data_IF_198101411321
#
_entry.id   IF_198101411321
#
_cell.length_a   1.000
_cell.length_b   1.000
_cell.length_c   1.000
_cell.angle_alpha   90.00
_cell.angle_beta   90.00
_cell.angle_gamma   90.00
#
_symmetry.space_group_name_H-M   'P 1'
#
loop_
_entity.id
_entity.type
_entity.pdbx_description
1 polymer ?
#
# COMPACT_ATOMS: atom_id res chain seq x y z
N UNK A 1 -10.17 -8.88 34.36
CA UNK A 1 -10.14 -7.74 34.08
C UNK A 1 -9.86 -6.97 33.12
N UNK A 2 -11.15 -6.29 31.90
CA UNK A 2 -9.93 -5.30 31.28
C UNK A 2 -9.53 -4.07 31.42
N UNK A 3 -8.12 -3.66 31.11
CA UNK A 3 -7.25 -2.82 31.77
C UNK A 3 -7.51 -1.17 31.03
N UNK A 4 -6.95 -0.17 31.88
CA UNK A 4 -7.28 1.01 30.89
C UNK A 4 -7.41 1.28 29.84
N UNK A 5 -5.63 0.86 29.44
CA UNK A 5 -5.35 0.51 28.08
C UNK A 5 -6.41 -0.21 27.12
N UNK A 6 -6.35 -1.52 27.25
CA UNK A 6 -7.44 -2.25 25.95
C UNK A 6 -8.76 -1.37 26.43
N UNK A 7 -9.55 -0.69 27.39
CA UNK A 7 -10.54 -0.20 27.23
C UNK A 7 -10.24 1.34 25.95
N UNK A 8 -9.28 2.16 26.21
CA UNK A 8 -9.04 2.61 25.30
C UNK A 8 -8.95 2.32 23.88
N UNK A 9 -7.97 1.36 23.71
CA UNK A 9 -7.64 1.12 22.42
C UNK A 9 -8.81 0.57 22.09
N UNK A 10 -10.43 -0.03 22.51
CA UNK A 10 -11.28 -0.42 21.78
C UNK A 10 -12.40 1.03 21.44
N UNK A 11 -11.93 1.77 22.53
CA UNK A 11 -12.67 2.93 22.05
C UNK A 11 -11.92 3.62 20.39
N UNK A 12 -10.36 3.62 20.64
CA UNK A 12 -9.95 3.86 19.48
C UNK A 12 -10.27 3.31 18.44
N UNK A 13 -10.29 1.76 17.95
CA UNK A 13 -10.59 1.07 17.39
C UNK A 13 -11.98 1.00 16.68
N UNK A 14 -13.59 1.88 17.59
CA UNK A 14 -14.58 1.97 17.19
C UNK A 14 -14.34 3.01 16.43
N UNK A 15 -13.71 4.56 17.05
CA UNK A 15 -13.56 5.85 16.04
C UNK A 15 -12.83 5.17 14.90
N UNK A 16 -12.26 4.55 14.51
CA UNK A 16 -11.40 4.19 13.74
C UNK A 16 -12.58 3.66 12.60
N UNK A 17 -13.21 2.62 13.46
CA UNK A 17 -14.61 2.31 12.39
C UNK A 17 -15.37 3.13 11.78
N UNK A 18 -15.64 3.77 13.07
CA UNK A 18 -17.41 4.87 12.86
C UNK A 18 -16.55 6.02 11.85
N UNK A 19 -15.85 6.27 11.99
CA UNK A 19 -15.45 7.78 11.52
C UNK A 19 -14.24 7.56 10.79
N UNK A 20 -13.62 6.20 9.69
CA UNK A 20 -12.31 6.30 9.22
C UNK A 20 -11.70 7.58 8.50
N UNK A 21 -10.57 8.20 8.76
CA UNK A 21 -9.49 9.31 8.14
C UNK A 21 -9.87 8.94 6.30
N UNK A 22 -9.50 9.52 5.65
CA UNK A 22 -9.13 9.66 3.94
C UNK A 22 -8.14 8.41 3.87
N UNK A 23 -7.84 7.73 3.09
CA UNK A 23 -6.99 7.12 2.89
C UNK A 23 -5.59 6.64 4.08
N UNK A 24 -6.39 6.33 5.42
CA UNK A 24 -5.80 5.33 6.59
C UNK A 24 -7.00 4.82 6.85
N UNK A 25 -6.27 3.00 7.10
CA UNK A 25 -7.22 2.23 8.37
C UNK A 25 -6.34 1.40 8.81
N UNK A 26 -6.77 0.80 9.66
CA UNK A 26 -6.28 0.13 10.73
C UNK A 26 -7.21 -0.92 11.98
N UNK A 27 -6.52 -2.08 12.31
CA UNK A 27 -6.92 -2.90 13.07
C UNK A 27 -6.26 -3.53 13.91
N UNK A 28 -6.53 -3.90 15.25
CA UNK A 28 -5.80 -5.34 15.99
C UNK A 28 -5.73 -6.10 15.56
N UNK A 29 -4.66 -6.98 15.39
CA UNK A 29 -4.72 -8.38 15.33
C UNK A 29 -5.89 -9.90 15.61
N UNK A 30 -5.85 -10.39 15.37
CA UNK A 30 -6.48 -11.47 15.81
C UNK A 30 -5.86 -12.08 17.26
N UNK A 31 -4.71 -12.03 17.72
CA UNK A 31 -4.15 -12.71 18.65
C UNK A 31 -4.11 -11.27 19.87
N UNK A 32 -3.87 -10.12 19.64
CA UNK A 32 -3.68 -9.55 20.48
C UNK A 32 -4.69 -7.90 20.09
N UNK A 33 -5.17 -7.70 21.14
CA UNK A 33 -5.61 -6.19 20.72
C UNK A 33 -4.46 -5.02 20.97
N UNK A 34 -3.43 -5.31 21.51
CA UNK A 34 -2.28 -4.83 21.80
C UNK A 34 -1.28 -4.60 20.06
N UNK A 35 -1.32 -5.37 19.55
CA UNK A 35 -0.52 -5.20 17.89
C UNK A 35 -1.95 -5.07 17.41
N UNK A 36 -1.55 -4.00 16.58
CA UNK A 36 -2.30 -3.24 15.06
C UNK A 36 -1.62 -3.50 13.83
N UNK A 37 -2.69 -4.04 13.03
CA UNK A 37 -2.11 -3.64 11.41
C UNK A 37 -2.67 -2.33 10.96
N UNK A 38 -1.73 -1.57 9.70
CA UNK A 38 -2.81 -0.19 10.05
C UNK A 38 -1.96 -0.32 8.07
N UNK A 39 -2.54 0.31 7.47
CA UNK A 39 -2.48 0.36 6.13
C UNK A 39 -2.67 2.31 5.61
N UNK A 40 -1.79 2.55 5.07
CA UNK A 40 -1.57 4.45 4.90
C UNK A 40 -1.91 4.26 2.89
N UNK A 41 -2.60 4.68 2.19
CA UNK A 41 -2.55 5.27 0.80
C UNK A 41 -2.27 6.37 0.90
N UNK A 42 -0.31 6.35 -0.36
CA UNK A 42 -0.35 7.33 -0.73
C UNK A 42 -1.11 8.70 -0.81
N UNK A 43 -0.62 9.97 -0.43
CA UNK A 43 -1.22 10.88 -0.38
C UNK A 43 -1.22 11.76 -2.32
N UNK A 44 -2.45 12.07 -2.95
CA UNK A 44 -2.31 12.47 -3.97
C UNK A 44 -1.67 13.24 -4.06
N UNK A 45 -0.85 13.94 -5.28
CA UNK A 45 0.07 14.61 -5.47
C UNK A 45 1.37 14.31 -5.11
N UNK A 46 1.64 13.51 -4.70
CA UNK A 46 3.17 13.02 -4.21
C UNK A 46 3.94 11.96 -4.65
N UNK A 47 5.15 12.18 -4.54
CA UNK A 47 5.90 10.57 -5.37
C UNK A 47 5.19 9.36 -4.72
N UNK A 48 4.35 9.35 -3.73
CA UNK A 48 3.63 8.14 -2.66
C UNK A 48 2.55 7.92 -3.75
N UNK A 49 1.88 8.53 -3.99
CA UNK A 49 0.59 8.26 -4.53
C UNK A 49 0.27 6.76 -5.48
N UNK A 50 -0.96 6.34 -5.66
CA UNK A 50 -1.13 5.14 -5.46
C UNK A 50 -0.29 4.06 -4.80
N UNK A 51 0.53 4.27 -3.86
CA UNK A 51 1.25 3.45 -3.34
C UNK A 51 0.37 2.60 -1.79
N UNK A 52 0.36 1.73 -0.96
CA UNK A 52 -0.23 1.07 -0.37
C UNK A 52 0.95 0.49 0.58
N UNK A 53 0.85 1.54 1.75
CA UNK A 53 2.05 1.38 2.86
C UNK A 53 1.34 0.28 3.91
N UNK A 54 1.44 -0.92 4.33
CA UNK A 54 1.51 -1.10 5.46
C UNK A 54 2.40 -1.07 6.69
N UNK A 55 1.58 -0.90 7.52
CA UNK A 55 2.20 -0.77 9.32
C UNK A 55 1.87 -1.11 10.08
N UNK A 56 2.43 -1.75 11.67
CA UNK A 56 2.66 -2.16 12.66
C UNK A 56 2.74 -1.40 13.77
N UNK A 57 1.74 -1.22 14.50
CA UNK A 57 1.56 -0.57 15.61
C UNK A 57 1.72 -1.09 17.13
N UNK A 58 2.54 -1.51 17.65
CA UNK A 58 2.55 -1.94 19.34
C UNK A 58 2.43 -1.17 20.52
N UNK A 59 1.89 -1.61 20.93
CA UNK A 59 1.03 -0.66 22.34
C UNK A 59 1.31 -1.29 23.95
N UNK A 60 1.64 -0.78 24.60
CA UNK A 60 1.78 -1.27 26.33
C UNK A 60 0.57 -1.34 26.74
N UNK A 61 0.66 -1.64 28.27
CA UNK A 61 -0.49 -1.61 29.39
C UNK A 61 0.00 -0.26 29.98
N UNK A 62 1.07 1.00 29.55
CA UNK A 62 1.04 2.02 30.08
C UNK A 62 0.20 3.02 28.77
N UNK A 63 -0.52 2.87 27.71
CA UNK A 63 -0.81 3.33 26.40
C UNK A 63 -2.00 4.06 27.17
N UNK A 64 -2.46 5.25 26.99
CA UNK A 64 -2.34 6.35 26.53
C UNK A 64 -1.42 7.12 26.70
N UNK A 65 -0.98 7.10 28.25
CA UNK A 65 0.29 7.40 28.67
C UNK A 65 1.79 7.79 28.09
N UNK A 66 1.87 6.85 27.21
CA UNK A 66 2.88 6.69 26.37
C UNK A 66 2.38 6.25 24.74
N UNK A 67 3.26 6.49 23.89
CA UNK A 67 2.79 6.40 22.51
C UNK A 67 3.23 4.79 22.29
N UNK A 68 2.65 4.85 21.23
CA UNK A 68 2.56 2.86 21.10
C UNK A 68 4.21 3.07 19.77
N UNK A 69 4.71 2.30 19.53
CA UNK A 69 5.66 1.61 18.72
C UNK A 69 5.16 1.38 17.17
N UNK A 70 5.37 2.53 16.56
CA UNK A 70 4.76 2.26 15.11
C UNK A 70 6.17 2.41 13.98
N UNK A 71 5.77 1.50 13.10
CA UNK A 71 7.08 1.19 12.05
C UNK A 71 6.00 0.77 10.74
N UNK A 72 6.72 1.03 9.83
CA UNK A 72 6.48 0.49 8.55
C UNK A 72 6.68 -0.94 7.80
N UNK A 73 5.89 -1.45 7.60
CA UNK A 73 5.88 -3.55 7.04
C UNK A 73 6.41 -3.24 5.92
N UNK A 74 6.00 -2.59 4.86
CA UNK A 74 6.82 -2.25 3.67
C UNK A 74 7.56 -1.33 3.73
N UNK A 75 8.43 -1.99 2.65
CA UNK A 75 9.90 -1.52 2.22
C UNK A 75 9.79 0.16 2.19
N UNK A 76 10.44 1.14 2.81
CA UNK A 76 10.14 2.59 2.33
C UNK A 76 11.46 3.29 1.91
N UNK A 77 11.26 4.34 1.25
CA UNK A 77 12.31 5.55 1.33
C UNK A 77 11.68 6.90 1.20
N UNK A 78 12.26 7.26 2.33
CA UNK A 78 11.67 8.44 3.22
C UNK A 78 12.45 9.19 3.56
N UNK A 79 12.65 10.34 3.42
CA UNK A 79 13.72 11.10 5.01
C UNK A 79 13.85 10.61 6.37
N UNK A 80 12.60 10.77 6.51
CA UNK A 80 11.85 10.30 7.86
C UNK A 80 11.80 9.12 8.30
N UNK A 81 12.21 7.87 7.75
CA UNK A 81 11.58 6.60 7.52
C UNK A 81 12.81 5.96 7.82
N UNK A 82 13.50 5.17 8.86
CA UNK A 82 14.79 4.54 9.01
C UNK A 82 14.78 3.01 8.37
N UNK A 83 15.73 2.36 8.09
CA UNK A 83 16.00 1.40 7.11
C UNK A 83 14.90 0.31 7.97
N UNK A 84 14.58 0.25 9.42
CA UNK A 84 14.14 -0.83 9.72
C UNK A 84 12.57 -0.64 9.52
N UNK A 85 12.22 0.25 8.78
CA UNK A 85 10.94 0.98 8.96
C UNK A 85 10.70 2.03 10.39
N UNK A 86 11.08 1.86 11.32
CA UNK A 86 10.86 2.80 12.34
C UNK A 86 11.09 4.65 11.61
N UNK A 87 9.74 5.06 12.26
CA UNK A 87 9.56 6.19 12.17
C UNK A 87 10.03 7.24 13.15
N UNK A 88 10.44 8.34 12.50
CA UNK A 88 11.33 9.63 12.71
C UNK A 88 10.01 10.44 12.88
N UNK A 89 8.71 10.63 13.80
CA UNK A 89 8.18 11.73 13.88
C UNK A 89 7.85 12.31 15.39
N UNK A 90 7.76 13.39 15.60
CA UNK A 90 7.74 13.82 16.84
C UNK A 90 6.87 13.58 18.31
N UNK A 91 5.47 13.70 17.42
CA UNK A 91 4.39 13.29 18.05
C UNK A 91 4.11 11.65 18.51
N UNK A 92 5.10 10.88 18.21
CA UNK A 92 5.69 9.62 18.66
C UNK A 92 7.04 9.48 19.70
N UNK A 93 7.28 10.92 19.68
CA UNK A 93 8.44 11.03 20.72
C UNK A 93 8.23 12.48 21.88
N UNK A 94 8.52 12.81 21.72
CA UNK A 94 8.87 14.34 22.78
C UNK A 94 7.28 15.15 23.10
N UNK A 95 6.66 14.72 21.71
CA UNK A 95 5.13 15.97 21.63
C UNK A 95 4.67 14.93 21.66
N UNK A 96 4.13 13.58 22.34
CA UNK A 96 3.08 12.79 22.48
C UNK A 96 2.16 13.09 23.50
N UNK A 97 1.29 13.20 23.24
CA UNK A 97 0.31 13.39 24.05
C UNK A 97 -0.89 12.47 24.25
N UNK A 98 -1.26 12.29 25.77
CA UNK A 98 -2.17 11.01 25.76
C UNK A 98 -3.84 10.73 24.71
N UNK A 99 -3.72 12.37 24.62
CA UNK A 99 -5.42 12.66 23.37
C UNK A 99 -5.06 12.12 22.13
N UNK A 100 -3.78 12.09 21.46
CA UNK A 100 -3.71 11.33 20.53
C UNK A 100 -4.12 10.03 20.77
N UNK A 101 -4.85 9.72 19.67
CA UNK A 101 -6.00 8.45 18.96
C UNK A 101 -5.31 7.56 18.13
N UNK A 102 -5.42 6.40 17.71
CA UNK A 102 -4.65 5.60 16.46
C UNK A 102 -5.18 6.45 15.16
N UNK A 103 -6.23 7.12 15.23
CA UNK A 103 -6.41 7.81 13.90
C UNK A 103 -5.98 9.06 13.55
N UNK A 104 -5.50 9.74 14.50
CA UNK A 104 -4.50 10.87 14.72
C UNK A 104 -3.13 10.57 14.68
N UNK A 105 -2.50 9.62 14.77
CA UNK A 105 -1.50 9.17 14.94
C UNK A 105 -1.17 8.90 13.07
N UNK A 106 -1.94 7.99 12.71
CA UNK A 106 -1.96 7.19 11.27
C UNK A 106 -2.30 8.69 10.18
N UNK A 107 -3.13 9.42 10.07
CA UNK A 107 -3.01 10.84 9.46
C UNK A 107 -2.02 11.39 10.09
N UNK A 108 -0.90 11.78 10.74
CA UNK A 108 -0.07 12.15 10.87
C UNK A 108 1.21 11.83 10.40
N UNK A 109 1.26 10.14 10.31
CA UNK A 109 2.14 9.76 9.42
C UNK A 109 1.79 9.94 7.82
N UNK A 110 0.66 9.56 7.36
CA UNK A 110 0.35 9.94 5.97
C UNK A 110 0.56 11.43 5.93
N UNK A 111 0.35 12.69 6.32
CA UNK A 111 0.83 13.65 6.47
C UNK A 111 2.40 13.83 6.28
N UNK A 112 3.15 12.97 7.21
CA UNK A 112 4.54 13.30 7.07
C UNK A 112 5.19 12.83 5.28
N UNK A 113 4.35 12.30 4.67
CA UNK A 113 4.72 11.43 3.54
C UNK A 113 4.46 12.38 2.19
N UNK A 114 3.73 13.43 2.59
CA UNK A 114 3.44 14.82 1.49
C UNK A 114 4.70 15.80 1.91
N UNK A 115 4.28 15.91 3.33
CA UNK A 115 5.38 16.92 3.79
C UNK A 115 6.36 16.35 4.93
N UNK A 116 8.07 15.93 4.10
CA UNK A 116 9.07 15.25 4.42
C UNK A 116 10.01 16.35 5.38
N UNK A 117 10.50 16.21 6.37
CA UNK A 117 10.77 17.30 7.16
C UNK A 117 12.65 16.85 6.73
N UNK A 118 13.40 17.50 6.26
CA UNK A 118 14.57 17.45 5.52
C UNK A 118 15.43 17.59 6.81
N UNK A 119 15.29 18.27 7.59
CA UNK A 119 16.27 18.84 8.82
C UNK A 119 16.80 18.35 9.64
N UNK A 120 15.93 16.86 9.91
CA UNK A 120 16.52 15.62 10.70
C UNK A 120 16.15 14.57 10.71
N UNK A 121 16.70 13.81 9.03
CA UNK A 121 16.42 12.75 8.59
C UNK A 121 16.86 11.83 9.20
N UNK A 122 16.03 10.68 9.14
CA UNK A 122 16.22 9.24 9.65
C UNK A 122 16.86 8.81 8.31
N UNK A 123 16.90 9.16 7.22
CA UNK A 123 17.63 8.33 6.35
C UNK A 123 17.79 9.72 5.13
N UNK A 124 19.47 9.88 5.38
CA UNK A 124 20.52 10.82 5.12
C UNK A 124 20.39 10.83 3.41
N UNK A 125 20.01 9.53 2.81
CA UNK A 125 20.33 9.76 1.42
C UNK A 125 19.12 9.58 0.78
N UNK A 126 17.83 10.00 1.31
CA UNK A 126 16.08 9.87 0.94
C UNK A 126 16.55 11.45 0.88
N UNK A 127 16.93 12.19 2.39
CA UNK A 127 17.08 13.68 2.54
C UNK A 127 17.76 14.48 1.07
N UNK A 128 18.92 14.02 1.10
CA UNK A 128 20.17 14.44 0.12
C UNK A 128 19.06 14.09 -1.28
N UNK A 129 19.29 13.44 -1.67
CA UNK A 129 17.86 13.26 -2.56
C UNK A 129 16.57 14.30 -3.21
N UNK A 130 16.24 14.19 -2.42
CA UNK A 130 15.08 15.32 -2.15
C UNK A 130 15.56 16.41 -1.72
N UNK A 131 16.12 17.21 -1.51
CA UNK A 131 17.02 18.23 -2.05
C UNK A 131 17.73 19.05 -3.03
N UNK A 132 18.38 17.83 -3.49
CA UNK A 132 20.03 17.79 -4.59
C UNK A 132 19.06 17.14 -6.01
N UNK A 133 18.45 16.28 -6.03
CA UNK A 133 18.08 15.60 -7.18
C UNK A 133 16.67 14.98 -6.87
N UNK A 134 15.78 15.52 -7.22
CA UNK A 134 14.48 15.01 -7.10
C UNK A 134 13.72 13.76 -7.70
N UNK A 135 13.88 14.45 -9.02
CA UNK A 135 13.94 13.37 -10.12
C UNK A 135 14.39 11.80 -9.43
N UNK A 136 15.97 11.72 -9.11
CA UNK A 136 15.94 10.52 -8.33
C UNK A 136 15.21 10.08 -7.16
N UNK A 137 15.08 11.19 -6.48
CA UNK A 137 13.98 10.96 -5.31
C UNK A 137 12.57 9.92 -5.88
N UNK A 138 12.20 10.86 -6.72
CA UNK A 138 11.09 10.22 -7.12
C UNK A 138 11.06 9.20 -7.94
N UNK A 139 11.88 8.73 -8.67
CA UNK A 139 12.44 7.47 -9.38
C UNK A 139 12.48 5.92 -7.87
N UNK A 140 12.88 6.43 -7.33
CA UNK A 140 12.99 5.75 -5.77
C UNK A 140 11.77 5.29 -5.57
N UNK A 141 11.21 6.28 -5.19
CA UNK A 141 10.01 6.19 -4.49
C UNK A 141 8.92 5.51 -5.35
N UNK A 142 8.77 5.96 -6.48
CA UNK A 142 8.21 5.02 -7.29
C UNK A 142 8.13 3.37 -7.35
N UNK A 143 9.25 3.03 -7.05
CA UNK A 143 9.92 1.77 -7.06
C UNK A 143 9.67 1.10 -5.99
N UNK A 144 9.21 2.03 -4.80
CA UNK A 144 8.48 1.34 -3.22
C UNK A 144 7.10 1.39 -3.70
N UNK A 145 6.24 2.32 -4.26
CA UNK A 145 4.80 2.37 -4.65
C UNK A 145 4.88 1.34 -5.11
N UNK A 146 5.31 0.60 -6.28
CA UNK A 146 4.94 -0.67 -6.78
C UNK A 146 5.30 -1.67 -5.64
N UNK A 147 6.15 -1.74 -5.11
CA UNK A 147 6.92 -2.91 -4.05
C UNK A 147 5.36 -3.08 -2.83
N UNK A 148 4.70 -2.35 -3.08
CA UNK A 148 3.93 -1.99 -1.87
C UNK A 148 2.59 -3.04 -2.28
N UNK A 149 2.54 -2.93 -3.46
CA UNK A 149 1.51 -4.14 -3.95
C UNK A 149 1.58 -5.34 -3.80
N UNK A 150 2.93 -5.68 -3.98
CA UNK A 150 3.42 -7.03 -4.19
C UNK A 150 3.04 -7.70 -2.25
N UNK A 151 3.22 -6.91 -1.47
CA UNK A 151 3.41 -6.75 -0.04
C UNK A 151 1.97 -7.29 0.25
N UNK A 152 0.75 -7.34 0.05
CA UNK A 152 -0.74 -7.79 -0.32
C UNK A 152 -1.14 -9.86 -0.51
N UNK A 153 -0.31 -9.50 -1.78
CA UNK A 153 -0.31 -10.70 -2.77
C UNK A 153 0.57 -12.18 -1.94
N UNK A 154 1.04 -11.92 -1.02
CA UNK A 154 1.35 -13.35 -0.33
C UNK A 154 0.85 -13.65 0.91
N UNK A 155 -0.04 -13.20 1.63
CA UNK A 155 -0.84 -13.28 2.85
C UNK A 155 -1.68 -14.41 2.31
N UNK A 156 -2.37 -14.65 1.03
CA UNK A 156 -3.96 -14.88 0.62
C UNK A 156 -3.16 -16.57 -0.14
N UNK A 157 -1.96 -16.38 -0.80
CA UNK A 157 -1.19 -17.66 -1.99
C UNK A 157 -0.75 -19.01 -1.42
N UNK A 158 -0.52 -19.10 -0.39
CA UNK A 158 0.21 -20.44 0.66
C UNK A 158 -1.06 -21.81 0.78
N UNK A 159 -2.37 -20.90 0.77
CA UNK A 159 -3.19 -22.62 0.85
C UNK A 159 -3.59 -23.17 -0.49
N UNK A 160 -3.23 -21.88 -2.26
CA UNK A 160 -4.00 -22.76 -3.28
C UNK A 160 -2.98 -23.02 -4.14
N UNK A 161 -1.99 -23.68 -3.76
CA UNK A 161 -1.47 -24.54 -4.95
C UNK A 161 -0.94 -26.15 -4.73
N UNK A 162 -1.68 -26.65 -3.29
CA UNK A 162 -1.75 -27.89 -3.25
C UNK A 162 -2.97 -28.76 -4.01
N UNK A 163 -3.69 -28.18 -4.62
CA UNK A 163 -5.23 -29.08 -5.00
C UNK A 163 -4.85 -29.36 -6.56
N UNK A 164 -3.24 -28.97 -7.74
CA UNK A 164 -3.70 -29.24 -8.91
C UNK A 164 -1.93 -30.77 -9.58
N UNK A 165 -1.61 -30.62 -8.41
CA UNK A 165 -0.87 -31.92 -8.76
C UNK A 165 -1.34 -33.16 -8.23
N UNK A 166 -2.52 -33.23 -6.87
CA UNK A 166 -2.65 -34.52 -6.92
C UNK A 166 -4.16 -35.70 -7.69
N UNK A 167 -4.38 -35.07 -8.85
CA UNK A 167 -5.34 -35.04 -9.42
C UNK A 167 -4.37 -36.55 -10.77
N UNK A 168 -2.93 -36.45 -11.27
CA UNK A 168 -2.41 -36.85 -12.03
C UNK A 168 -1.70 -38.38 -12.02
N UNK A 169 -1.84 -38.70 -10.69
CA UNK A 169 -1.31 -40.35 -10.50
C UNK A 169 -1.68 -41.43 -10.81
N UNK A 170 -3.38 -41.51 -10.97
CA UNK A 170 -3.98 -42.49 -10.91
C UNK A 170 -4.36 -43.19 -12.12
N UNK A 171 -3.34 -43.04 -12.98
CA UNK A 171 -3.82 -43.85 -14.14
C UNK A 171 -2.76 -45.46 -14.63
N UNK A 172 -1.85 -45.49 -13.68
CA UNK A 172 -1.08 -47.20 -14.22
C UNK A 172 -1.41 -48.11 -13.59
N UNK A 173 -2.03 -49.12 -14.43
CA UNK A 173 -2.06 -50.54 -13.94
C UNK A 173 -1.28 -51.26 -14.99
N UNK A 174 -1.02 -52.61 -14.65
CA UNK A 174 0.77 -52.77 -15.27
C UNK A 174 0.20 -54.02 -16.62
N UNK A 175 0.76 -53.95 -18.00
CA UNK A 175 0.83 -55.07 -18.98
C UNK A 175 2.09 -55.06 -19.60
N UNK A 176 3.04 -56.67 -19.19
CA UNK A 176 4.02 -57.03 -19.70
C UNK A 176 4.39 -57.38 -20.88
N UNK A 177 5.44 -57.15 -20.77
CA UNK A 177 6.80 -57.14 -21.58
C UNK A 177 6.19 -57.78 -23.48
N UNK A 178 6.67 -57.06 -24.31
CA UNK A 178 7.65 -58.05 -25.40
C UNK A 178 8.04 -56.77 -26.58
N UNK A 179 9.08 -57.44 -26.83
CA UNK A 179 10.21 -56.79 -27.81
C UNK A 179 9.75 -56.66 -29.15
N UNK A 180 9.95 -55.83 -30.04
CA UNK A 180 10.62 -55.69 -31.45
C UNK A 180 11.01 -54.11 -32.18
N UNK A 181 11.90 -54.63 -32.90
CA UNK A 181 12.68 -53.73 -33.52
C UNK A 181 12.32 -53.07 -34.63
N UNK A 182 12.93 -51.29 -34.91
CA UNK A 182 13.25 -50.57 -36.55
C UNK A 182 12.15 -50.61 -37.28
N UNK A 183 12.45 -48.82 -37.67
CA UNK A 183 12.47 -49.05 -39.38
C UNK A 183 11.81 -47.82 -39.51
N UNK A 184 12.67 -46.77 -40.30
CA UNK A 184 12.23 -45.73 -41.34
C UNK A 184 11.34 -44.40 -41.46
N UNK A 185 12.53 -43.14 -41.93
CA UNK A 185 11.26 -42.63 -42.95
C UNK A 185 10.11 -42.34 -43.05
N UNK A 186 9.81 -41.04 -43.59
CA UNK A 186 10.09 -39.73 -44.13
C UNK A 186 9.22 -38.57 -43.82
N UNK A 187 9.77 -37.50 -44.09
CA UNK A 187 9.09 -36.21 -44.89
C UNK A 187 7.54 -36.25 -45.24
N UNK A 188 7.23 -34.78 -44.95
CA UNK A 188 5.24 -34.52 -45.17
C UNK A 188 4.56 -33.08 -44.61
N UNK A 189 5.67 -32.12 -45.25
CA UNK A 189 4.80 -30.94 -45.46
C UNK A 189 3.28 -30.39 -45.68
N UNK A 190 2.54 -29.29 -44.77
CA UNK A 190 1.78 -28.66 -45.46
C UNK A 190 1.43 -27.41 -44.74
N UNK A 191 1.71 -26.32 -45.41
CA UNK A 191 1.27 -25.29 -45.51
C UNK A 191 0.01 -24.80 -45.54
N UNK A 192 -1.20 -23.60 -45.44
CA UNK A 192 -1.96 -23.04 -45.77
C UNK A 192 -2.81 -22.39 -45.25
N UNK A 193 -2.30 -20.50 -44.64
CA UNK A 193 -3.11 -19.44 -44.63
C UNK A 193 -4.22 -19.10 -43.48
N UNK A 194 -3.71 -17.94 -43.14
CA UNK A 194 -4.62 -16.84 -42.60
C UNK A 194 -6.00 -16.68 -43.30
N UNK A 195 -7.08 -15.78 -42.55
CA UNK A 195 -7.72 -15.27 -42.96
C UNK A 195 -8.63 -14.50 -41.28
N UNK A 196 -8.08 -13.50 -41.21
CA UNK A 196 -8.54 -12.17 -41.27
C UNK A 196 -9.85 -12.04 -40.01
N UNK A 197 -10.20 -11.09 -39.47
CA UNK A 197 -10.13 -9.78 -38.87
C UNK A 197 -11.82 -9.56 -38.58
N UNK A 198 -12.39 -9.07 -37.57
CA UNK A 198 -13.52 -8.33 -37.31
C UNK A 198 -13.16 -7.57 -35.97
N UNK A 199 -13.23 -5.96 -36.46
CA UNK A 199 -13.31 -4.89 -35.34
C UNK A 199 -14.55 -4.63 -35.81
N UNK A 200 -15.14 -4.24 -34.49
CA UNK A 200 -16.48 -3.50 -33.92
C UNK A 200 -16.44 -2.47 -33.41
N UNK A 201 -16.30 -1.34 -34.12
CA UNK A 201 -16.74 -0.01 -33.63
C UNK A 201 -17.88 0.51 -32.79
N UNK A 202 -18.27 1.03 -31.96
CA UNK A 202 -19.48 1.81 -32.00
C UNK A 202 -18.88 3.62 -31.02
N UNK A 203 -19.33 3.98 -32.11
CA UNK A 203 -19.68 5.28 -32.15
C UNK A 203 -20.97 5.85 -31.21
N UNK A 204 -21.26 6.78 -30.22
CA UNK A 204 -21.42 7.77 -30.57
C UNK A 204 -22.52 8.43 -29.30
N UNK A 205 -22.32 9.90 -28.63
CA UNK A 205 -22.73 10.75 -28.20
C UNK A 205 -22.46 12.05 -27.93
N UNK A 206 -23.05 13.10 -28.80
CA UNK A 206 -22.27 14.67 -28.13
C UNK A 206 -22.54 15.51 -26.54
N UNK A 207 -21.93 16.21 -26.00
CA UNK A 207 -21.88 17.41 -26.09
C UNK A 207 -23.23 18.24 -25.16
N UNK A 208 -22.51 18.68 -24.39
CA UNK A 208 -23.10 20.29 -24.12
C UNK A 208 -22.23 21.38 -23.61
N UNK A 209 -21.77 22.80 -24.09
CA UNK A 209 -21.17 23.80 -23.63
C UNK A 209 -21.86 24.71 -22.96
N UNK A 210 -21.05 24.96 -21.89
CA UNK A 210 -22.13 26.02 -20.97
C UNK A 210 -21.24 27.83 -20.34
N UNK A 211 -21.54 28.44 -21.10
CA UNK A 211 -20.28 29.65 -21.09
C UNK A 211 -21.01 30.70 -19.85
N UNK A 212 -19.94 31.20 -19.37
CA UNK A 212 -19.74 32.92 -19.34
C UNK A 212 -20.34 32.95 -17.75
N UNK A 213 -19.64 33.66 -16.67
CA UNK A 213 -19.63 35.34 -16.83
C UNK A 213 -18.42 35.48 -15.62
N UNK A 214 -17.35 36.38 -15.60
CA UNK A 214 -16.57 37.03 -14.80
C UNK A 214 -17.77 38.01 -13.59
N UNK A 215 -17.23 38.15 -13.19
CA UNK A 215 -17.70 39.02 -11.82
C UNK A 215 -16.08 39.84 -11.41
N UNK A 216 -15.33 41.22 -11.92
CA UNK A 216 -14.82 41.75 -11.28
C UNK A 216 -15.79 42.58 -10.06
N UNK A 217 -15.26 42.68 -8.73
CA UNK A 217 -15.71 43.54 -7.67
C UNK A 217 -14.65 44.22 -7.21
N UNK A 218 -14.20 45.15 -7.94
CA UNK A 218 -13.28 46.14 -7.12
C UNK A 218 -14.31 46.45 -6.15
N UNK A 219 -13.80 46.27 -4.47
CA UNK A 219 -13.75 47.48 -3.09
C UNK A 219 -12.23 47.78 -2.25
N UNK A 220 -12.22 48.75 -2.59
CA UNK A 220 -11.22 49.26 -2.09
C UNK A 220 -11.62 50.26 -0.94
N UNK A 221 -11.85 49.91 0.09
CA UNK A 221 -12.15 51.53 0.93
C UNK A 221 -12.16 50.58 2.61
N UNK A 222 -10.94 50.40 3.51
CA UNK A 222 -10.41 51.74 4.45
C UNK A 222 -11.51 51.68 5.75
N UNK A 223 -10.44 51.91 6.69
CA UNK A 223 -10.16 52.52 7.93
C UNK A 223 -11.83 51.50 9.26
N UNK A 224 -11.55 51.41 10.72
CA UNK A 224 -10.55 51.81 11.26
C UNK A 224 -10.43 50.10 11.93
#
# INVERSE_FOLDING_TARGET
MSTPSRRRLMRDFKKLQDDPPAGVSGAPTEESIMHWEAVIFGPQDTPFEDGTFKLSLEFSEEYPNKPPQVKFVSKMFHPNVYADGSICLDILQNQWSPTYDVAAILTSIQSLLDEPNPNSPANSQAAQLYRENRREYEKRVHAIVEQSWMTFSNDDSDEAVDQLETAREDNESPHTAAEYEVGGEEEGVLDVTQSSFHEEENDEDEEEEGELRNNDTDNSVEQD
#
